data_IF_441562777573
#
_entry.id   IF_441562777573
#
_cell.length_a   1.000
_cell.length_b   1.000
_cell.length_c   1.000
_cell.angle_alpha   90.00
_cell.angle_beta   90.00
_cell.angle_gamma   90.00
#
_symmetry.space_group_name_H-M   'P 1'
#
loop_
_entity.id
_entity.type
_entity.pdbx_description
1 polymer ?
#
# COMPACT_ATOMS: atom_id res chain seq x y z
N UNK A 1 9.96 16.69 38.71
CA UNK A 1 9.22 15.31 39.80
C UNK A 1 8.43 16.08 40.32
N UNK A 2 7.39 15.90 40.36
CA UNK A 2 6.08 16.40 41.10
C UNK A 2 6.19 16.04 42.40
N UNK A 3 5.89 17.10 43.13
CA UNK A 3 6.13 16.74 44.13
C UNK A 3 4.64 16.25 45.16
N UNK A 4 4.83 15.42 46.51
CA UNK A 4 3.75 14.90 47.24
C UNK A 4 2.54 15.90 47.12
N UNK A 5 2.52 17.27 47.42
CA UNK A 5 1.31 18.06 47.09
C UNK A 5 0.83 18.27 46.13
N UNK A 6 1.47 17.97 44.75
CA UNK A 6 1.06 18.18 43.59
C UNK A 6 0.36 16.76 42.94
N UNK A 7 0.64 15.35 43.45
CA UNK A 7 -0.48 14.12 43.38
C UNK A 7 -1.50 14.48 44.13
N UNK A 8 -1.57 15.01 45.27
CA UNK A 8 -3.00 15.53 46.43
C UNK A 8 -3.88 16.10 45.87
N UNK A 9 -3.36 17.12 44.89
CA UNK A 9 -3.91 18.39 44.20
C UNK A 9 -4.51 17.93 42.99
N UNK A 10 -3.95 16.93 42.00
CA UNK A 10 -4.51 16.18 41.34
C UNK A 10 -5.76 14.98 41.23
N UNK A 11 -5.16 14.57 42.80
CA UNK A 11 -6.45 13.55 43.18
C UNK A 11 -7.57 14.08 43.36
N UNK A 12 -7.55 14.83 44.26
CA UNK A 12 -8.82 15.85 44.62
C UNK A 12 -9.30 16.73 43.19
N UNK A 13 -8.34 17.56 42.43
CA UNK A 13 -8.67 17.88 41.28
C UNK A 13 -9.71 17.10 40.53
N UNK A 14 -9.42 15.53 40.40
CA UNK A 14 -10.23 14.50 39.50
C UNK A 14 -11.44 13.92 40.43
N UNK A 15 -11.48 14.04 41.59
CA UNK A 15 -12.47 13.87 42.03
C UNK A 15 -13.70 14.85 42.13
N UNK A 16 -13.51 16.27 42.17
CA UNK A 16 -14.16 17.55 42.18
C UNK A 16 -14.72 17.31 40.12
N UNK A 17 -14.05 17.27 39.56
CA UNK A 17 -15.04 16.69 38.17
C UNK A 17 -15.60 15.46 38.03
N UNK A 18 -15.43 14.34 38.59
CA UNK A 18 -16.39 13.33 38.71
C UNK A 18 -17.67 13.67 39.41
N UNK A 19 -17.27 14.29 40.69
CA UNK A 19 -18.58 14.87 41.43
C UNK A 19 -19.48 15.80 40.29
N UNK A 20 -18.77 17.19 39.77
CA UNK A 20 -19.29 17.86 38.71
C UNK A 20 -20.14 17.41 37.41
N UNK A 21 -19.45 16.27 37.02
CA UNK A 21 -19.88 15.55 36.12
C UNK A 21 -20.91 14.36 36.34
N UNK A 22 -21.25 14.44 37.57
CA UNK A 22 -22.48 13.36 37.82
C UNK A 22 -22.36 12.02 37.77
N UNK A 23 -20.55 11.71 37.41
CA UNK A 23 -19.99 10.00 36.67
C UNK A 23 -20.03 9.04 38.17
N UNK A 24 -21.22 8.41 38.40
CA UNK A 24 -21.29 7.29 39.05
C UNK A 24 -20.48 6.04 38.68
N UNK A 25 -20.57 6.30 37.46
CA UNK A 25 -19.34 5.08 36.81
C UNK A 25 -17.94 4.98 37.09
N UNK A 26 -17.47 6.26 37.50
CA UNK A 26 -16.00 6.53 38.20
C UNK A 26 -15.90 5.45 39.68
N UNK A 27 -16.71 5.51 40.72
CA UNK A 27 -16.76 4.72 41.75
C UNK A 27 -17.09 3.42 42.01
N UNK A 28 -16.35 2.72 43.07
CA UNK A 28 -16.31 1.18 43.18
C UNK A 28 -17.65 1.16 44.22
N UNK A 29 -18.32 0.13 43.25
CA UNK A 29 -19.44 -0.23 44.37
C UNK A 29 -18.89 -0.78 45.89
N UNK A 30 -19.78 -0.21 46.68
CA UNK A 30 -21.26 0.56 46.97
C UNK A 30 -21.14 1.82 47.08
N UNK A 31 -19.82 2.39 47.07
CA UNK A 31 -19.59 4.16 46.91
C UNK A 31 -20.85 4.83 45.89
N UNK A 32 -21.15 6.05 46.29
CA UNK A 32 -21.51 6.93 45.85
C UNK A 32 -21.43 8.05 45.60
N UNK A 33 -21.88 8.90 45.20
CA UNK A 33 -21.63 10.22 44.65
C UNK A 33 -21.63 11.14 45.97
N UNK A 34 -22.29 11.00 46.95
CA UNK A 34 -22.79 11.42 48.38
C UNK A 34 -21.31 10.83 49.02
N UNK A 35 -21.06 9.80 49.19
CA UNK A 35 -19.40 9.36 49.65
C UNK A 35 -18.24 10.38 49.30
N UNK A 36 -18.32 10.67 47.93
CA UNK A 36 -17.45 11.35 47.58
C UNK A 36 -17.73 12.84 47.95
N UNK A 37 -18.48 13.20 47.88
CA UNK A 37 -18.66 14.66 48.29
C UNK A 37 -18.70 14.94 49.82
N UNK A 38 -18.90 13.90 50.36
CA UNK A 38 -18.76 13.83 52.20
C UNK A 38 -17.15 13.95 52.79
N UNK A 39 -16.74 13.62 51.60
CA UNK A 39 -14.93 13.18 51.58
C UNK A 39 -14.14 14.34 51.53
N UNK A 40 -14.75 15.12 50.11
CA UNK A 40 -14.03 16.12 49.74
C UNK A 40 -14.50 17.52 50.47
N UNK A 41 -15.89 17.14 51.55
CA UNK A 41 -16.19 18.64 52.19
C UNK A 41 -15.59 18.43 53.77
N UNK A 42 -14.91 17.21 53.64
CA UNK A 42 -14.05 16.89 55.37
C UNK A 42 -12.54 17.95 54.80
N UNK A 43 -12.67 18.75 56.47
CA UNK A 43 -11.23 19.83 56.47
C UNK A 43 -10.13 18.71 57.28
N UNK A 44 -10.13 17.47 56.97
CA UNK A 44 -8.59 17.01 57.02
C UNK A 44 -7.32 17.26 56.27
N UNK A 45 -6.36 16.62 56.69
CA UNK A 45 -5.05 17.07 55.72
C UNK A 45 -5.25 16.68 54.32
N UNK A 46 -5.03 16.83 52.95
CA UNK A 46 -5.12 16.95 51.83
C UNK A 46 -4.53 15.72 51.55
N UNK A 47 -3.66 15.30 51.61
CA UNK A 47 -2.82 13.93 51.36
C UNK A 47 -3.73 12.78 52.21
N UNK A 48 -4.25 13.01 53.25
CA UNK A 48 -5.17 11.66 53.91
C UNK A 48 -6.06 11.70 53.19
N UNK A 49 -7.14 13.12 52.56
CA UNK A 49 -8.23 13.17 51.64
C UNK A 49 -7.96 12.48 50.12
N UNK A 50 -6.44 13.07 50.04
CA UNK A 50 -6.41 12.30 48.52
C UNK A 50 -6.55 10.56 48.63
N UNK A 51 -6.07 9.73 49.26
CA UNK A 51 -5.79 8.33 50.14
C UNK A 51 -6.94 8.00 49.94
N UNK A 52 -7.87 8.54 50.58
CA UNK A 52 -9.42 8.45 51.22
C UNK A 52 -10.49 8.54 49.59
N UNK A 53 -10.06 9.75 49.02
CA UNK A 53 -10.85 9.20 47.25
C UNK A 53 -10.35 8.68 46.63
N UNK A 54 -8.72 8.48 46.29
CA UNK A 54 -8.77 6.91 45.90
C UNK A 54 -9.23 5.76 45.79
N UNK A 55 -9.31 5.27 47.37
CA UNK A 55 -10.09 4.19 47.97
C UNK A 55 -11.38 3.77 47.05
N UNK A 56 -12.09 5.12 46.80
CA UNK A 56 -13.21 5.30 46.28
C UNK A 56 -13.68 4.88 44.76
N UNK A 57 -12.63 4.98 44.06
CA UNK A 57 -13.08 5.36 42.71
C UNK A 57 -12.41 3.92 42.50
N UNK A 58 -13.35 3.57 40.79
CA UNK A 58 -13.19 2.27 40.11
C UNK A 58 -11.67 2.17 40.15
N UNK A 59 -10.85 0.73 39.85
CA UNK A 59 -9.79 0.24 39.93
C UNK A 59 -8.71 0.95 38.50
N UNK A 60 -10.19 0.93 37.78
CA UNK A 60 -9.24 1.81 36.29
C UNK A 60 -9.10 3.12 36.50
N UNK A 61 -10.11 4.13 36.86
CA UNK A 61 -9.76 5.21 37.40
C UNK A 61 -8.49 5.89 38.14
N UNK A 62 -8.78 5.29 39.40
CA UNK A 62 -7.83 4.92 40.32
C UNK A 62 -5.94 4.96 39.63
N UNK A 63 -6.54 3.87 38.95
CA UNK A 63 -4.67 3.32 38.19
C UNK A 63 -4.54 4.41 37.05
N UNK A 64 -5.50 4.94 36.31
CA UNK A 64 -5.13 6.10 35.41
C UNK A 64 -4.90 7.72 35.60
N UNK A 65 -5.39 7.63 37.08
CA UNK A 65 -4.49 8.82 37.54
C UNK A 65 -3.02 9.07 38.52
N UNK A 66 -3.23 7.52 39.27
CA UNK A 66 -1.86 6.80 39.44
C UNK A 66 -0.56 7.04 38.40
N UNK A 67 -0.82 6.44 37.43
CA UNK A 67 0.10 6.33 36.29
C UNK A 67 0.52 7.45 35.73
N UNK A 68 -0.07 9.11 36.13
CA UNK A 68 0.29 10.24 35.60
C UNK A 68 1.79 10.90 36.62
N UNK A 69 1.83 10.05 37.94
CA UNK A 69 2.72 10.19 38.83
C UNK A 69 3.61 9.29 38.95
N UNK A 70 3.48 7.95 38.57
CA UNK A 70 4.68 7.15 38.31
C UNK A 70 6.11 7.52 37.45
N UNK A 71 7.65 7.15 37.94
CA UNK A 71 8.33 6.68 37.33
C UNK A 71 8.71 6.08 36.96
N UNK A 72 9.11 6.03 35.54
CA UNK A 72 9.14 4.96 34.72
C UNK A 72 10.38 4.03 35.23
N UNK A 73 10.22 2.60 35.85
CA UNK A 73 11.09 1.68 36.11
C UNK A 73 12.07 1.30 35.25
N UNK A 74 13.54 1.26 35.22
CA UNK A 74 14.41 0.69 34.59
C UNK A 74 14.08 -0.59 33.69
N UNK A 75 13.69 -1.34 34.71
CA UNK A 75 12.75 -2.91 35.00
C UNK A 75 11.73 -3.58 33.29
N UNK A 76 11.30 -2.41 32.49
CA UNK A 76 10.71 -2.35 31.73
C UNK A 76 9.44 -3.40 31.79
N UNK A 77 8.63 -3.83 32.67
CA UNK A 77 7.90 -4.66 33.02
C UNK A 77 6.46 -4.50 33.11
N UNK A 78 5.61 -4.55 32.61
CA UNK A 78 4.54 -4.37 32.79
C UNK A 78 3.64 -4.79 34.26
N UNK A 79 3.12 -3.70 34.80
CA UNK A 79 2.21 -4.54 36.32
C UNK A 79 0.88 -4.34 35.63
N UNK A 80 0.44 -5.84 35.88
CA UNK A 80 -0.67 -6.38 35.27
C UNK A 80 -1.70 -6.55 36.94
N UNK A 81 -3.25 -5.83 36.84
CA UNK A 81 -3.37 -6.36 37.93
C UNK A 81 -4.64 -7.37 38.11
N UNK A 82 -4.48 -8.12 38.81
CA UNK A 82 -5.58 -9.37 38.07
C UNK A 82 -6.78 -9.46 39.30
N UNK A 83 -8.35 -9.65 39.07
CA UNK A 83 -9.19 -9.09 40.01
C UNK A 83 -9.39 -10.30 40.67
N UNK A 84 -10.17 -10.14 41.94
CA UNK A 84 -10.02 -10.75 43.22
C UNK A 84 -10.47 -12.34 42.90
N UNK A 85 -11.23 -12.53 42.18
CA UNK A 85 -11.86 -13.82 41.70
C UNK A 85 -11.08 -14.59 40.82
N UNK A 86 -10.36 -14.18 40.26
CA UNK A 86 -8.67 -14.71 39.56
C UNK A 86 -7.49 -14.65 40.34
N UNK A 87 -7.46 -14.22 41.78
CA UNK A 87 -6.44 -13.68 42.50
C UNK A 87 -6.84 -15.14 43.48
N UNK A 88 -7.95 -15.71 43.83
CA UNK A 88 -8.76 -16.61 44.75
C UNK A 88 -8.23 -17.62 44.17
N UNK A 89 -8.98 -17.88 42.63
CA UNK A 89 -8.50 -18.72 42.10
C UNK A 89 -7.10 -19.34 41.71
N UNK A 90 -6.17 -18.03 41.59
CA UNK A 90 -4.67 -18.39 41.70
C UNK A 90 -4.40 -19.34 43.17
N UNK A 91 -5.35 -18.36 44.10
CA UNK A 91 -4.72 -19.01 45.29
C UNK A 91 -5.14 -20.45 45.44
N UNK A 92 -6.31 -20.60 44.99
CA UNK A 92 -6.48 -22.34 44.90
C UNK A 92 -5.71 -23.20 44.56
N UNK A 93 -4.55 -22.54 43.61
CA UNK A 93 -3.41 -23.46 42.86
C UNK A 93 -2.11 -23.31 43.62
N UNK A 94 -1.78 -22.27 44.44
CA UNK A 94 -0.55 -22.27 45.08
C UNK A 94 -0.65 -20.93 45.98
N UNK A 95 0.18 -20.98 47.07
CA UNK A 95 -0.16 -20.15 48.02
C UNK A 95 0.09 -18.79 47.18
N UNK A 96 1.14 -18.14 46.60
CA UNK A 96 1.45 -17.18 46.10
C UNK A 96 0.94 -17.30 44.39
N UNK A 97 0.14 -16.44 44.06
CA UNK A 97 -0.36 -16.06 42.76
C UNK A 97 0.76 -16.59 42.22
N UNK A 98 2.10 -15.92 41.69
CA UNK A 98 3.41 -16.39 40.61
C UNK A 98 3.51 -17.18 40.48
N UNK A 99 3.81 -18.19 41.08
CA UNK A 99 3.99 -19.36 41.77
C UNK A 99 2.53 -20.66 41.17
N UNK A 100 1.37 -20.22 41.49
CA UNK A 100 0.41 -20.50 40.54
C UNK A 100 0.17 -20.45 38.69
N UNK A 101 0.80 -18.99 38.82
CA UNK A 101 0.82 -18.74 37.43
C UNK A 101 1.96 -19.70 36.67
N UNK A 102 3.34 -19.55 37.51
CA UNK A 102 4.40 -20.29 37.09
C UNK A 102 3.65 -22.33 37.11
N UNK A 103 3.12 -22.64 38.08
CA UNK A 103 2.53 -23.91 38.27
C UNK A 103 1.52 -24.38 37.24
N UNK A 104 0.69 -23.45 36.45
CA UNK A 104 -0.09 -22.91 35.57
C UNK A 104 0.40 -23.28 34.34
N UNK A 105 1.19 -22.65 34.04
CA UNK A 105 2.20 -22.64 32.69
C UNK A 105 3.03 -24.05 32.62
N UNK A 106 3.76 -24.41 33.80
CA UNK A 106 4.46 -25.50 34.01
C UNK A 106 3.55 -27.08 33.85
N UNK A 107 2.25 -26.64 34.43
CA UNK A 107 1.26 -27.94 34.84
C UNK A 107 0.78 -28.55 32.97
N UNK A 108 0.81 -27.22 31.88
CA UNK A 108 0.53 -28.23 30.57
C UNK A 108 -1.03 -28.49 30.24
N UNK A 109 -1.67 -27.65 31.70
CA UNK A 109 -3.12 -27.38 30.63
C UNK A 109 -3.22 -26.44 29.43
N UNK A 110 -3.18 -27.01 28.35
CA UNK A 110 -2.26 -26.37 27.16
C UNK A 110 -2.90 -25.16 26.96
N UNK A 111 -1.83 -24.45 27.01
CA UNK A 111 -1.79 -22.93 26.15
C UNK A 111 -1.46 -23.78 24.54
N UNK A 112 -2.60 -22.98 23.59
CA UNK A 112 -2.62 -23.80 22.51
C UNK A 112 -1.29 -23.76 21.95
N UNK A 113 -1.11 -24.82 21.45
CA UNK A 113 0.79 -25.22 20.42
C UNK A 113 0.58 -24.27 19.52
N UNK A 114 1.97 -23.54 19.64
CA UNK A 114 2.49 -22.28 18.52
C UNK A 114 1.87 -23.13 17.32
N UNK A 115 1.05 -22.23 16.83
CA UNK A 115 1.22 -22.75 15.40
C UNK A 115 -0.35 -23.22 14.92
N UNK A 116 -0.64 -24.02 16.21
CA UNK A 116 -2.46 -24.71 15.88
C UNK A 116 -3.33 -23.48 15.83
N UNK A 117 -4.95 -23.82 15.41
CA UNK A 117 -5.80 -22.73 14.62
C UNK A 117 -6.51 -22.65 16.20
N UNK A 118 -6.21 -23.20 17.15
CA UNK A 118 -6.88 -22.47 18.12
C UNK A 118 -5.95 -21.37 18.65
N UNK A 119 -4.81 -21.46 19.35
CA UNK A 119 -3.80 -20.40 18.83
C UNK A 119 -3.62 -18.64 17.92
N UNK A 120 -3.76 -19.28 16.84
CA UNK A 120 -4.03 -18.08 15.68
C UNK A 120 -5.71 -17.99 16.08
N UNK A 121 -6.11 -18.46 15.29
CA UNK A 121 -7.97 -17.77 16.07
C UNK A 121 -7.97 -17.07 17.36
N UNK A 122 -7.64 -16.88 18.32
CA UNK A 122 -6.83 -16.41 19.29
C UNK A 122 -6.91 -14.74 19.03
N UNK A 123 -6.36 -14.71 17.77
CA UNK A 123 -5.43 -13.20 17.01
C UNK A 123 -4.55 -13.53 17.89
N UNK A 124 -3.61 -13.99 18.38
CA UNK A 124 -2.26 -14.19 18.87
C UNK A 124 -0.79 -14.55 18.07
N UNK A 125 -1.03 -15.27 16.55
CA UNK A 125 -0.14 -15.06 15.88
C UNK A 125 -0.53 -13.67 14.82
N UNK A 126 0.93 -13.41 14.54
CA UNK A 126 1.44 -12.29 13.72
C UNK A 126 2.06 -12.73 12.35
N UNK A 127 2.02 -13.80 11.95
CA UNK A 127 2.11 -14.16 10.66
C UNK A 127 2.70 -13.03 9.69
N UNK A 128 3.91 -13.17 8.77
CA UNK A 128 4.41 -12.47 7.85
C UNK A 128 5.16 -13.02 7.09
N UNK A 129 4.93 -12.45 5.71
CA UNK A 129 5.76 -12.88 4.61
C UNK A 129 7.54 -12.10 4.82
N UNK A 130 8.51 -12.91 4.41
CA UNK A 130 9.26 -12.63 4.91
C UNK A 130 9.79 -11.87 3.26
N UNK A 131 10.29 -10.43 3.54
CA UNK A 131 10.95 -9.42 2.11
C UNK A 131 12.21 -10.34 1.55
N UNK A 132 13.02 -10.81 2.41
CA UNK A 132 14.16 -11.44 2.00
C UNK A 132 13.80 -12.68 1.52
N UNK A 133 12.54 -13.57 1.44
CA UNK A 133 12.14 -14.65 0.54
C UNK A 133 10.82 -14.74 0.74
N UNK A 134 9.84 -14.26 -0.26
CA UNK A 134 8.40 -14.31 -0.32
C UNK A 134 7.91 -15.36 -0.82
N UNK A 135 8.66 -16.79 -0.54
CA UNK A 135 7.96 -18.09 -1.01
C UNK A 135 8.21 -18.97 1.27
N UNK A 136 8.77 -17.64 1.65
CA UNK A 136 8.47 -17.50 3.35
C UNK A 136 7.84 -17.24 4.06
N UNK A 137 7.60 -17.32 4.73
CA UNK A 137 6.74 -16.95 5.82
C UNK A 137 7.37 -17.09 7.78
N UNK A 138 7.07 -16.08 8.23
CA UNK A 138 7.74 -16.43 10.22
C UNK A 138 6.26 -15.69 10.73
N UNK A 139 6.10 -16.48 12.00
CA UNK A 139 5.44 -15.24 13.20
C UNK A 139 6.28 -15.38 13.92
N UNK A 140 6.13 -13.36 13.78
CA UNK A 140 6.61 -12.60 15.01
C UNK A 140 6.13 -13.29 16.55
N UNK A 141 5.13 -13.74 16.99
CA UNK A 141 4.56 -14.07 18.08
C UNK A 141 4.95 -15.09 18.28
N UNK A 142 5.23 -16.38 17.80
CA UNK A 142 5.34 -17.43 18.31
C UNK A 142 6.89 -18.23 17.53
N UNK A 143 7.08 -17.47 16.38
CA UNK A 143 8.67 -18.27 16.39
C UNK A 143 8.20 -19.30 14.12
N UNK A 144 7.10 -19.53 14.70
CA UNK A 144 6.78 -20.58 13.87
C UNK A 144 7.17 -19.64 12.29
N UNK A 145 8.04 -20.94 11.09
CA UNK A 145 8.11 -20.42 9.85
C UNK A 145 7.57 -21.88 8.81
N UNK A 146 7.29 -21.04 7.92
CA UNK A 146 6.72 -21.87 6.84
C UNK A 146 6.90 -21.53 5.46
N UNK A 147 6.12 -22.52 4.55
CA UNK A 147 6.20 -22.02 2.88
C UNK A 147 4.74 -21.39 2.99
N UNK A 148 5.03 -20.36 2.19
CA UNK A 148 3.91 -18.92 2.04
C UNK A 148 2.90 -20.25 0.60
N UNK A 149 2.84 -21.14 0.18
CA UNK A 149 1.97 -21.80 -0.82
C UNK A 149 1.13 -22.82 -0.19
N UNK A 150 1.85 -23.21 1.13
CA UNK A 150 1.19 -23.91 2.17
C UNK A 150 1.14 -23.87 3.58
N UNK A 151 0.23 -22.86 3.50
CA UNK A 151 -0.02 -22.35 5.37
C UNK A 151 -0.45 -23.49 5.89
N UNK A 152 0.01 -23.37 7.26
CA UNK A 152 -0.45 -24.88 8.15
C UNK A 152 -2.04 -24.55 8.78
N UNK A 153 -2.50 -23.54 8.45
CA UNK A 153 -3.94 -23.43 8.55
C UNK A 153 -4.72 -22.37 8.18
N UNK A 154 -5.73 -22.22 7.90
CA UNK A 154 -6.51 -21.54 7.09
C UNK A 154 -6.58 -19.82 7.47
N UNK A 155 -6.23 -19.54 8.95
CA UNK A 155 -6.07 -18.33 9.65
C UNK A 155 -4.73 -17.88 9.30
N UNK A 156 -3.57 -18.56 9.22
CA UNK A 156 -2.33 -18.56 8.45
C UNK A 156 -2.35 -17.49 7.25
N UNK A 157 -3.29 -18.90 6.13
CA UNK A 157 -3.48 -18.25 5.13
C UNK A 157 -4.39 -17.36 5.06
N UNK A 158 -5.05 -16.77 5.43
CA UNK A 158 -5.91 -15.31 5.61
C UNK A 158 -5.01 -14.27 5.73
N UNK A 159 -4.15 -14.14 6.92
CA UNK A 159 -3.22 -12.90 7.13
C UNK A 159 -2.24 -13.14 5.99
N UNK A 160 -1.61 -14.04 5.19
CA UNK A 160 -0.69 -14.02 4.13
C UNK A 160 -1.36 -13.73 3.27
N UNK A 161 -2.52 -14.19 2.74
CA UNK A 161 -2.95 -13.51 1.29
C UNK A 161 -3.28 -12.28 1.14
N UNK A 162 -2.89 -11.19 1.92
CA UNK A 162 -3.39 -9.82 1.87
C UNK A 162 -1.53 -9.02 1.59
N UNK A 163 -0.53 -10.12 2.58
CA UNK A 163 0.79 -9.52 2.24
C UNK A 163 1.13 -9.59 1.11
N UNK A 164 0.94 -10.20 -0.14
CA UNK A 164 1.77 -10.55 -0.94
C UNK A 164 1.64 -9.36 -2.39
N UNK A 165 0.82 -8.99 -2.41
CA UNK A 165 0.82 -7.17 -2.50
C UNK A 165 1.60 -6.46 -1.81
N UNK A 166 1.44 -6.27 -0.64
CA UNK A 166 2.55 -5.48 0.06
C UNK A 166 4.06 -5.69 -0.16
N UNK A 167 4.04 -7.54 -0.04
CA UNK A 167 5.65 -7.82 -0.46
C UNK A 167 5.96 -7.28 -1.66
N UNK A 168 5.06 -7.51 -2.75
CA UNK A 168 5.52 -6.95 -3.87
C UNK A 168 5.82 -5.30 -4.14
N UNK A 169 5.00 -4.70 -3.53
CA UNK A 169 5.12 -3.37 -3.36
C UNK A 169 6.34 -2.79 -3.01
N UNK A 170 6.82 -3.46 -1.88
CA UNK A 170 8.17 -3.25 -0.97
C UNK A 170 9.60 -3.64 -1.52
N UNK A 171 9.17 -4.76 -2.63
CA UNK A 171 10.13 -5.09 -3.42
C UNK A 171 10.56 -4.27 -4.97
N UNK A 172 9.37 -3.58 -5.00
CA UNK A 172 9.01 -2.82 -6.55
C UNK A 172 10.15 -1.19 -5.90
N UNK A 173 9.48 -1.14 -4.67
CA UNK A 173 10.10 0.55 -4.13
C UNK A 173 11.53 -0.06 -3.83
N UNK A 174 12.08 -0.66 -3.09
CA UNK A 174 13.34 -1.51 -2.95
C UNK A 174 14.27 -1.15 -3.66
N UNK A 175 13.92 -1.94 -4.82
CA UNK A 175 14.76 -1.92 -6.19
C UNK A 175 14.36 -0.61 -7.08
N UNK A 176 13.62 0.37 -6.72
CA UNK A 176 13.24 1.27 -7.65
C UNK A 176 14.30 2.51 -6.55
N UNK A 177 14.92 2.52 -5.07
CA UNK A 177 15.56 3.36 -4.28
C UNK A 177 16.67 2.74 -4.61
N UNK A 178 17.20 1.67 -4.65
CA UNK A 178 18.69 0.97 -5.19
C UNK A 178 19.00 0.99 -6.77
N UNK A 179 18.22 1.68 -7.43
CA UNK A 179 18.48 1.86 -8.84
C UNK A 179 18.74 3.55 -8.97
N UNK A 180 18.00 4.53 -7.80
CA UNK A 180 17.90 5.87 -8.22
C UNK A 180 19.08 6.42 -7.18
N UNK A 181 19.44 5.48 -6.47
CA UNK A 181 20.36 6.10 -5.50
C UNK A 181 21.97 5.16 -5.23
N UNK A 182 22.88 5.79 -5.42
CA UNK A 182 23.92 4.64 -5.25
C UNK A 182 24.19 3.75 -3.76
N UNK A 183 25.11 2.77 -3.47
CA UNK A 183 25.89 2.67 -2.75
C UNK A 183 26.27 3.60 -1.15
N UNK A 184 25.29 3.64 0.11
CA UNK A 184 25.92 4.59 0.82
C UNK A 184 25.18 5.91 0.63
N UNK A 185 24.97 6.26 -0.80
CA UNK A 185 24.22 7.19 -0.91
C UNK A 185 22.69 7.83 0.06
N UNK A 186 22.58 9.03 0.29
CA UNK A 186 22.01 10.01 0.74
C UNK A 186 20.10 10.21 0.31
N UNK A 187 19.00 10.38 0.56
CA UNK A 187 17.94 11.06 0.26
C UNK A 187 17.10 11.13 1.18
N UNK A 188 16.00 11.84 0.46
CA UNK A 188 14.32 12.45 1.78
C UNK A 188 13.30 12.23 0.83
N UNK A 189 12.40 11.39 1.65
CA UNK A 189 10.58 11.35 1.05
C UNK A 189 10.63 12.47 -0.20
N UNK A 190 11.36 13.78 -0.15
CA UNK A 190 10.68 14.52 -1.44
C UNK A 190 11.77 14.11 -2.39
N UNK A 191 13.41 13.70 -2.82
CA UNK A 191 13.90 13.40 -3.54
C UNK A 191 12.93 12.13 -3.93
N UNK A 192 12.68 11.38 -3.16
CA UNK A 192 12.05 9.74 -3.79
C UNK A 192 10.75 10.28 -4.45
N UNK A 193 10.46 10.76 -4.25
CA UNK A 193 8.55 11.32 -4.83
C UNK A 193 9.18 12.00 -6.13
N UNK A 194 10.30 13.16 -6.33
CA UNK A 194 10.37 13.99 -7.15
C UNK A 194 11.42 12.94 -8.55
N UNK A 195 11.71 11.66 -8.20
CA UNK A 195 12.43 11.43 -9.00
C UNK A 195 11.23 10.65 -10.19
N UNK A 196 10.32 10.20 -9.66
CA UNK A 196 9.41 9.43 -9.84
C UNK A 196 9.58 8.18 -11.38
N UNK A 197 10.11 7.38 -10.34
CA UNK A 197 11.12 6.48 -10.90
C UNK A 197 9.75 4.64 -10.49
N UNK A 198 9.66 3.84 -11.52
CA UNK A 198 9.02 2.90 -11.47
C UNK A 198 8.84 2.09 -10.46
N UNK A 199 7.70 2.42 -9.08
CA UNK A 199 7.85 1.58 -7.71
C UNK A 199 7.79 2.71 -7.07
N UNK A 200 7.81 3.88 -7.59
CA UNK A 200 7.46 4.99 -6.35
C UNK A 200 6.37 5.25 -6.06
N UNK A 201 5.63 5.16 -4.88
CA UNK A 201 4.39 5.73 -4.99
C UNK A 201 4.18 7.08 -4.94
N UNK A 202 3.16 7.51 -5.76
CA UNK A 202 3.04 9.14 -5.64
C UNK A 202 2.53 10.07 -4.34
N UNK A 203 1.55 8.97 -3.89
CA UNK A 203 1.01 9.12 -2.37
C UNK A 203 2.33 9.37 -1.39
N UNK A 204 2.91 10.66 -0.62
CA UNK A 204 3.85 10.50 0.26
C UNK A 204 3.60 10.20 1.19
N UNK A 205 2.49 10.10 1.80
CA UNK A 205 2.01 9.49 2.94
C UNK A 205 2.47 7.77 3.23
N UNK A 206 2.06 6.94 1.85
CA UNK A 206 1.88 6.13 1.98
C UNK A 206 3.65 5.33 1.24
N UNK A 207 4.39 6.42 0.83
CA UNK A 207 5.76 6.57 0.52
C UNK A 207 6.58 6.46 1.75
N UNK A 208 6.07 7.47 2.97
CA UNK A 208 6.91 6.88 4.04
C UNK A 208 6.71 6.14 5.15
N UNK A 209 5.06 5.40 4.48
CA UNK A 209 4.94 4.29 5.55
C UNK A 209 6.09 2.91 4.90
N UNK A 210 5.71 2.63 3.60
CA UNK A 210 6.97 1.75 3.51
C UNK A 210 8.28 2.39 3.56
N UNK A 211 8.34 3.38 3.33
CA UNK A 211 9.77 3.05 3.82
C UNK A 211 10.33 3.22 5.38
N UNK A 212 9.30 3.58 6.09
CA UNK A 212 9.59 2.86 7.50
C UNK A 212 9.66 1.05 7.72
N UNK A 213 9.08 0.73 6.48
CA UNK A 213 8.73 -1.03 6.78
C UNK A 213 10.54 -1.25 6.07
N UNK A 214 10.87 -0.93 5.05
CA UNK A 214 12.14 -0.83 4.34
C UNK A 214 13.31 -0.98 5.88
N UNK A 215 13.06 0.23 6.49
CA UNK A 215 13.76 0.48 7.46
C UNK A 215 13.96 -1.26 8.49
N UNK A 216 12.99 -0.95 8.96
CA UNK A 216 12.40 -1.88 9.94
C UNK A 216 13.02 -3.46 9.36
N UNK A 217 12.90 -4.22 8.27
CA UNK A 217 13.39 -4.95 7.84
C UNK A 217 15.11 -4.47 7.47
N UNK A 218 15.52 -4.19 7.39
CA UNK A 218 16.92 -3.47 7.77
C UNK A 218 18.29 -3.05 5.80
N UNK A 219 16.63 -2.88 5.14
CA UNK A 219 17.28 -2.34 3.48
C UNK A 219 17.81 -1.12 3.53
N UNK A 220 17.40 -0.07 4.68
CA UNK A 220 17.53 1.62 4.73
C UNK A 220 17.90 1.51 5.84
N UNK A 221 18.81 2.52 5.87
CA UNK A 221 18.94 3.44 7.32
C UNK A 221 18.51 4.88 7.74
N UNK A 222 18.45 5.04 8.83
CA UNK A 222 17.56 6.53 8.85
C UNK A 222 18.87 7.18 9.02
N UNK A 223 19.19 8.52 8.25
CA UNK A 223 20.17 9.20 7.95
C UNK A 223 19.91 10.16 7.79
N UNK A 224 20.69 11.75 8.39
CA UNK A 224 20.49 13.23 7.52
C UNK A 224 20.65 13.54 6.41
N UNK A 225 19.54 14.03 5.57
CA UNK A 225 19.18 14.14 4.03
C UNK A 225 20.29 14.93 3.82
N UNK A 226 20.70 14.81 2.13
CA UNK A 226 22.01 15.96 1.74
C UNK A 226 22.09 16.97 1.91
N UNK A 227 21.01 17.66 2.56
CA UNK A 227 21.08 18.96 3.30
C UNK A 227 20.46 19.32 4.04
N UNK A 228 20.69 18.12 5.32
CA UNK A 228 20.16 18.39 6.80
C UNK A 228 18.61 18.00 6.52
N UNK A 229 18.44 17.68 8.06
CA UNK A 229 16.89 17.38 8.25
C UNK A 229 17.22 15.44 8.36
N UNK A 230 15.64 15.13 8.50
CA UNK A 230 14.97 13.82 8.18
C UNK A 230 15.42 13.28 6.94
N UNK A 231 16.01 11.81 6.81
CA UNK A 231 16.51 11.10 5.52
C UNK A 231 16.64 9.69 5.73
N UNK A 232 16.80 8.92 4.40
CA UNK A 232 17.30 7.97 4.43
C UNK A 232 18.62 7.49 3.76
N UNK A 233 19.22 6.37 4.28
CA UNK A 233 20.48 5.75 3.34
C UNK A 233 20.38 4.61 3.21
N UNK A 234 21.33 4.20 1.73
CA UNK A 234 21.01 3.38 1.12
C UNK A 234 22.11 2.67 1.72
N UNK A 235 22.16 1.29 1.68
CA UNK A 235 23.79 0.10 2.26
C UNK A 235 24.74 0.16 1.50
N UNK A 236 25.65 0.41 2.12
CA UNK A 236 26.73 0.30 0.59
C UNK A 236 26.71 -1.47 0.31
N UNK A 237 26.18 -2.27 1.08
CA UNK A 237 26.29 -3.67 0.22
C UNK A 237 24.56 -3.91 0.07
N UNK A 238 24.05 -3.86 -0.92
CA UNK A 238 22.69 -4.80 -1.12
C UNK A 238 22.37 -5.61 -0.88
N UNK A 239 21.28 -6.40 -0.70
CA UNK A 239 21.24 -7.66 -0.21
C UNK A 239 21.21 -8.39 -1.79
N UNK A 240 21.39 -9.75 -1.72
CA UNK A 240 21.52 -10.24 -3.19
C UNK A 240 20.43 -9.96 -3.72
N UNK A 241 19.18 -10.77 -3.15
CA UNK A 241 18.18 -10.55 -3.90
C UNK A 241 17.58 -9.12 -4.82
N UNK A 242 18.13 -7.87 -4.23
CA UNK A 242 17.98 -6.81 -4.89
C UNK A 242 18.75 -6.25 -5.34
N UNK A 243 20.23 -6.78 -5.61
CA UNK A 243 20.49 -7.17 -7.30
C UNK A 243 20.67 -7.67 -7.95
N UNK A 244 20.24 -9.11 -7.71
CA UNK A 244 19.02 -9.99 -8.86
C UNK A 244 18.13 -9.07 -9.60
N UNK A 245 17.07 -8.21 -9.10
CA UNK A 245 16.08 -7.88 -9.17
C UNK A 245 16.78 -6.34 -10.20
N UNK A 246 16.94 -5.52 -9.68
CA UNK A 246 17.86 -4.53 -10.14
C UNK A 246 18.35 -5.47 -11.94
N UNK A 247 19.31 -6.24 -11.82
CA UNK A 247 19.76 -6.79 -12.85
C UNK A 247 18.87 -7.43 -13.91
N UNK A 248 17.58 -8.03 -13.16
CA UNK A 248 16.70 -8.82 -14.09
C UNK A 248 15.97 -7.00 -14.86
N UNK A 249 15.82 -6.13 -13.78
CA UNK A 249 15.14 -5.14 -15.03
C UNK A 249 15.57 -4.50 -15.77
N UNK A 250 16.71 -4.33 -15.49
CA UNK A 250 17.68 -3.59 -16.76
C UNK A 250 17.66 -4.49 -17.63
N UNK A 251 18.09 -5.89 -18.22
CA UNK A 251 17.72 -7.01 -18.60
C UNK A 251 16.23 -6.65 -19.80
N UNK A 252 15.47 -6.70 -18.72
CA UNK A 252 13.85 -6.33 -19.54
C UNK A 252 13.99 -5.21 -20.38
N UNK A 253 14.48 -3.91 -19.83
CA UNK A 253 14.69 -2.99 -20.31
C UNK A 253 15.14 -2.93 -21.62
N UNK A 254 16.80 -3.44 -21.37
CA UNK A 254 17.56 -3.64 -22.66
C UNK A 254 17.04 -4.56 -23.92
N UNK A 255 15.63 -5.84 -23.54
CA UNK A 255 15.34 -6.72 -24.53
C UNK A 255 14.04 -5.88 -25.31
N UNK A 256 12.97 -4.97 -24.19
CA UNK A 256 12.03 -4.14 -24.38
C UNK A 256 12.82 -2.88 -25.63
N UNK A 257 14.15 -2.55 -25.05
CA UNK A 257 14.68 -1.38 -25.87
C UNK A 257 14.99 -2.07 -27.43
N UNK A 258 15.42 -3.20 -27.72
CA UNK A 258 15.85 -3.98 -28.68
C UNK A 258 14.82 -4.25 -29.77
N UNK A 259 13.24 -4.95 -28.51
CA UNK A 259 12.34 -4.71 -29.73
C UNK A 259 11.61 -3.44 -30.46
N UNK A 260 11.52 -2.69 -29.45
CA UNK A 260 11.52 -1.69 -30.03
C UNK A 260 12.51 -0.67 -31.07
N UNK A 261 13.57 -0.86 -31.27
CA UNK A 261 14.69 -1.13 -32.04
C UNK A 261 14.51 -1.30 -33.51
N UNK A 262 14.53 -2.66 -33.21
CA UNK A 262 13.98 -3.85 -34.33
C UNK A 262 12.51 -3.30 -34.77
N UNK A 263 11.83 -3.41 -34.13
CA UNK A 263 10.35 -1.95 -34.71
C UNK A 263 10.62 -1.41 -35.77
N UNK A 264 11.24 -0.22 -34.73
CA UNK A 264 11.63 1.36 -35.50
C UNK A 264 12.30 1.20 -37.43
N UNK A 265 13.49 -0.37 -37.02
CA UNK A 265 14.23 -0.35 -38.20
C UNK A 265 13.21 -1.44 -39.58
N UNK A 266 12.71 -2.03 -38.78
CA UNK A 266 11.66 -2.48 -39.43
C UNK A 266 10.62 -1.70 -40.55
N UNK A 267 10.21 -0.55 -39.50
CA UNK A 267 9.57 0.46 -39.76
C UNK A 267 10.48 1.08 -40.72
N UNK A 268 11.85 1.83 -40.84
CA UNK A 268 12.10 2.37 -41.64
C UNK A 268 12.16 1.98 -43.10
N UNK A 269 12.89 0.33 -42.97
CA UNK A 269 13.26 -0.52 -43.94
C UNK A 269 11.62 -0.44 -45.13
N UNK A 270 10.73 -0.25 -44.09
CA UNK A 270 9.23 -0.66 -44.77
C UNK A 270 9.01 0.77 -45.39
N UNK A 271 9.61 1.73 -44.86
CA UNK A 271 9.28 3.08 -45.54
C UNK A 271 10.13 3.51 -46.79
N UNK A 272 11.68 3.16 -46.49
CA UNK A 272 12.43 3.27 -47.11
C UNK A 272 12.15 2.35 -49.02
N UNK A 273 11.81 1.25 -48.46
CA UNK A 273 11.54 0.34 -49.37
C UNK A 273 10.46 0.64 -50.62
N UNK A 274 9.54 1.47 -49.77
CA UNK A 274 8.31 2.42 -50.85
C UNK A 274 7.43 1.17 -50.87
N UNK A 275 6.06 1.17 -49.53
CA UNK A 275 5.08 -0.05 -50.40
C UNK A 275 4.36 0.47 -51.79
N UNK A 276 4.72 0.63 -52.59
CA UNK A 276 3.91 0.41 -54.11
C UNK A 276 3.38 -1.04 -54.05
N UNK A 277 2.58 -1.60 -53.80
CA UNK A 277 1.51 -3.27 -53.75
C UNK A 277 0.19 -3.02 -54.88
N UNK A 278 0.51 -3.80 -55.74
CA UNK A 278 -0.38 -4.03 -56.54
C UNK A 278 -1.55 -5.10 -56.52
N UNK A 279 -3.14 -4.58 -56.02
CA UNK A 279 -3.85 -5.19 -55.57
C UNK A 279 -4.40 -6.49 -56.31
N UNK A 280 -5.26 -7.09 -55.71
CA UNK A 280 -5.67 -8.58 -56.63
C UNK A 280 -6.17 -8.39 -57.46
N UNK A 281 -6.53 -7.21 -57.99
CA UNK A 281 -7.63 -6.33 -59.02
C UNK A 281 -6.77 -5.64 -59.77
N UNK A 282 -5.34 -5.64 -59.37
CA UNK A 282 -4.12 -4.89 -60.49
C UNK A 282 -4.04 -3.33 -59.99
N UNK A 283 -4.36 -2.93 -58.76
CA UNK A 283 -4.80 -1.31 -58.77
C UNK A 283 -3.11 -1.00 -57.68
N UNK A 284 -2.53 0.33 -58.51
CA UNK A 284 -1.03 0.14 -57.48
C UNK A 284 -1.86 1.05 -56.29
N UNK A 285 -1.12 0.75 -55.03
CA UNK A 285 -1.56 1.81 -53.68
C UNK A 285 0.33 1.92 -53.10
N UNK A 286 -0.18 3.12 -52.71
CA UNK A 286 1.54 3.48 -51.95
C UNK A 286 0.86 3.69 -50.54
N UNK A 287 1.91 3.22 -49.67
CA UNK A 287 2.03 3.88 -48.19
C UNK A 287 3.00 5.45 -48.22
N UNK A 288 2.57 6.37 -47.84
CA UNK A 288 3.29 7.58 -47.81
C UNK A 288 3.25 8.19 -46.36
N UNK A 289 4.16 9.08 -45.40
CA UNK A 289 4.20 9.11 -44.46
C UNK A 289 4.26 10.71 -44.56
N UNK A 290 3.77 11.44 -43.72
CA UNK A 290 3.21 12.66 -43.07
C UNK A 290 2.86 12.96 -42.35
N UNK A 291 3.46 14.66 -41.79
CA UNK A 291 2.95 15.45 -40.63
C UNK A 291 2.14 14.58 -39.85
N UNK A 292 1.39 13.99 -40.33
CA UNK A 292 0.04 13.50 -39.66
C UNK A 292 0.06 11.57 -39.30
N UNK A 293 0.73 11.20 -40.15
CA UNK A 293 1.08 9.54 -39.91
C UNK A 293 1.37 9.15 -41.17
N UNK A 294 1.39 7.56 -41.42
CA UNK A 294 0.99 6.96 -42.33
C UNK A 294 -0.05 7.41 -43.17
N UNK A 295 -0.23 7.39 -44.40
CA UNK A 295 -1.24 7.66 -45.50
C UNK A 295 -1.35 6.24 -46.45
N UNK A 296 -2.17 5.63 -46.83
CA UNK A 296 -2.60 4.16 -47.80
C UNK A 296 -2.69 5.96 -49.26
N UNK A 297 -2.16 6.17 -50.09
CA UNK A 297 -2.72 6.11 -51.09
C UNK A 297 -3.29 5.56 -52.50
N UNK A 298 -4.06 5.65 -53.20
CA UNK A 298 -4.49 5.16 -54.65
C UNK A 298 -4.37 5.87 -55.43
N UNK A 299 -3.36 5.97 -56.21
CA UNK A 299 -3.25 6.88 -57.59
C UNK A 299 -3.96 6.50 -58.72
N UNK A 300 -5.21 5.43 -59.02
CA UNK A 300 -5.62 5.37 -59.73
C UNK A 300 -6.91 5.25 -59.41
N UNK A 301 -7.87 5.79 -57.71
CA UNK A 301 -8.83 5.50 -57.57
C UNK A 301 -9.01 7.14 -56.73
N UNK A 302 -10.15 8.09 -56.95
CA UNK A 302 -10.52 9.27 -56.66
C UNK A 302 -10.70 8.83 -55.19
N UNK A 303 -10.21 9.45 -53.75
CA UNK A 303 -10.83 9.37 -52.87
C UNK A 303 -12.03 9.14 -52.08
N UNK A 304 -12.77 9.87 -53.16
CA UNK A 304 -14.27 10.31 -52.42
C UNK A 304 -15.03 8.63 -53.22
N UNK A 305 -14.47 8.11 -54.25
CA UNK A 305 -15.34 6.59 -54.53
C UNK A 305 -14.96 5.70 -53.62
N UNK A 306 -13.72 5.60 -53.20
CA UNK A 306 -13.65 4.94 -51.84
C UNK A 306 -14.05 4.69 -50.74
N UNK A 307 -14.40 6.14 -50.23
CA UNK A 307 -15.05 6.60 -49.17
C UNK A 307 -16.85 6.18 -49.49
N UNK A 308 -17.16 6.33 -50.43
CA UNK A 308 -18.91 5.69 -50.45
C UNK A 308 -18.40 4.37 -50.53
N UNK A 309 -17.64 3.68 -50.85
CA UNK A 309 -18.44 2.36 -50.80
C UNK A 309 -17.56 1.64 -49.39
N UNK A 310 -16.94 2.42 -48.96
CA UNK A 310 -16.68 2.27 -47.22
C UNK A 310 -17.65 2.48 -46.49
N UNK A 311 -18.89 3.95 -46.87
CA UNK A 311 -19.45 4.17 -46.07
C UNK A 311 -20.97 2.48 -46.41
N UNK A 312 -21.33 2.55 -47.93
CA UNK A 312 -22.00 1.51 -48.33
C UNK A 312 -22.23 0.10 -47.23
N UNK A 313 -20.24 -0.20 -46.94
CA UNK A 313 -20.40 -1.48 -46.65
C UNK A 313 -20.25 -1.21 -44.87
N UNK A 314 -20.37 -0.17 -44.12
CA UNK A 314 -20.68 -0.28 -42.61
C UNK A 314 -19.14 -0.05 -41.69
N UNK A 315 -18.41 0.07 -42.65
CA UNK A 315 -17.33 -0.35 -42.10
C UNK A 315 -16.71 1.12 -40.87
N UNK A 316 -17.25 2.49 -41.60
CA UNK A 316 -16.25 3.62 -41.11
C UNK A 316 -17.49 4.20 -40.35
N UNK A 317 -16.89 5.15 -39.06
CA UNK A 317 -17.98 6.12 -38.90
C UNK A 317 -17.19 7.80 -38.72
N UNK A 318 -18.07 8.94 -39.19
CA UNK A 318 -17.18 10.38 -38.41
C UNK A 318 -16.84 10.01 -37.18
N UNK A 319 -15.45 10.51 -36.24
CA UNK A 319 -15.39 10.81 -35.37
C UNK A 319 -15.05 12.38 -35.56
N UNK A 320 -16.29 13.07 -34.60
CA UNK A 320 -16.00 14.45 -34.69
C UNK A 320 -15.26 15.53 -33.85
N UNK A 321 -14.65 14.78 -33.15
CA UNK A 321 -13.90 14.89 -31.67
C UNK A 321 -12.78 15.24 -32.46
N UNK A 322 -12.11 14.07 -33.11
CA UNK A 322 -10.26 14.05 -34.19
C UNK A 322 -10.43 14.67 -35.94
N UNK A 323 -12.29 14.71 -36.47
CA UNK A 323 -12.27 15.44 -37.38
C UNK A 323 -12.25 14.66 -38.70
N UNK A 324 -11.92 13.31 -38.48
CA UNK A 324 -11.90 12.59 -39.28
C UNK A 324 -12.66 10.69 -39.05
N UNK A 325 -12.60 10.24 -40.52
CA UNK A 325 -13.21 8.84 -40.39
C UNK A 325 -12.51 7.93 -39.96
N UNK A 326 -13.61 7.11 -38.44
CA UNK A 326 -12.79 6.07 -37.55
C UNK A 326 -13.56 4.87 -37.89
N UNK A 327 -12.70 3.99 -37.97
CA UNK A 327 -13.16 2.15 -38.54
C UNK A 327 -13.95 1.97 -37.27
N UNK A 328 -15.13 0.86 -37.43
CA UNK A 328 -16.10 0.59 -36.40
C UNK A 328 -15.68 -1.05 -36.37
N UNK A 329 -15.47 -1.84 -36.95
CA UNK A 329 -15.04 -2.60 -36.63
C UNK A 329 -13.58 -4.01 -37.27
N UNK A 330 -12.76 -4.85 -36.37
CA UNK A 330 -11.95 -5.37 -36.70
C UNK A 330 -11.98 -6.24 -38.02
N UNK A 331 -11.15 -6.88 -38.67
CA UNK A 331 -11.58 -7.11 -40.19
C UNK A 331 -11.20 -8.54 -39.87
N UNK A 332 -12.26 -9.50 -40.14
CA UNK A 332 -11.92 -10.72 -40.57
C UNK A 332 -11.67 -11.34 -42.27
N UNK A 333 -12.27 -10.03 -42.73
CA UNK A 333 -11.89 -9.92 -44.35
C UNK A 333 -10.97 -9.15 -45.15
N UNK A 334 -9.86 -8.79 -45.10
CA UNK A 334 -9.02 -8.12 -45.54
C UNK A 334 -7.85 -9.03 -46.50
N UNK A 335 -7.32 -7.97 -47.69
CA UNK A 335 -6.10 -9.07 -48.14
C UNK A 335 -5.08 -9.01 -47.14
N UNK A 336 -4.49 -9.69 -46.94
CA UNK A 336 -3.27 -9.92 -45.73
C UNK A 336 -2.39 -8.80 -45.56
N UNK A 337 -2.02 -8.15 -46.84
CA UNK A 337 -1.07 -7.13 -46.75
C UNK A 337 -1.94 -5.69 -45.83
N UNK A 338 -3.12 -5.46 -46.05
CA UNK A 338 -3.54 -4.08 -45.28
C UNK A 338 -4.01 -4.68 -44.35
N UNK A 339 -4.57 -5.89 -43.78
CA UNK A 339 -3.74 -6.49 -42.04
C UNK A 339 -3.17 -5.56 -41.58
N UNK A 340 -1.65 -6.05 -42.41
CA UNK A 340 -0.03 -6.03 -42.15
C UNK A 340 0.33 -4.92 -41.67
N UNK A 341 -0.44 -3.51 -42.67
CA UNK A 341 -0.05 -2.35 -42.95
C UNK A 341 -0.51 -1.40 -41.91
N UNK A 342 -1.86 -2.13 -41.17
CA UNK A 342 -2.74 -1.42 -40.30
C UNK A 342 -2.25 -2.26 -38.85
N UNK A 343 -1.49 -3.17 -38.76
CA UNK A 343 -1.25 -4.02 -37.27
C UNK A 343 0.25 -3.01 -37.19
N UNK A 344 0.96 -2.59 -38.22
CA UNK A 344 1.90 -1.75 -38.11
C UNK A 344 1.95 -0.39 -37.74
N UNK A 345 0.32 0.06 -37.40
CA UNK A 345 0.11 1.22 -36.82
C UNK A 345 -0.53 2.29 -38.07
N UNK A 346 -0.96 2.05 -39.29
CA UNK A 346 -0.76 2.72 -40.61
C UNK A 346 -2.48 3.14 -40.29
N UNK A 347 -2.77 4.22 -40.76
CA UNK A 347 -3.91 4.93 -40.41
C UNK A 347 -4.39 5.09 -42.25
N UNK A 348 -5.59 5.02 -42.09
CA UNK A 348 -6.19 5.70 -43.44
C UNK A 348 -6.60 7.31 -43.26
N UNK A 349 -5.88 8.05 -43.70
CA UNK A 349 -6.16 9.42 -43.47
C UNK A 349 -7.31 9.73 -44.56
N UNK A 350 -8.17 10.58 -44.43
CA UNK A 350 -8.59 11.69 -45.25
C UNK A 350 -7.94 12.44 -46.02
N UNK A 351 -7.76 12.31 -47.08
CA UNK A 351 -6.57 12.84 -47.66
C UNK A 351 -7.54 14.67 -47.63
N UNK A 352 -5.90 15.30 -47.97
CA UNK A 352 -6.66 16.89 -48.06
C UNK A 352 -7.17 17.64 -48.84
N UNK A 353 -7.59 19.12 -48.66
CA UNK A 353 -7.65 19.75 -49.37
C UNK A 353 -9.29 20.15 -49.30
N UNK A 354 -10.23 19.41 -49.08
CA UNK A 354 -11.90 19.97 -48.01
C UNK A 354 -11.44 20.34 -46.84
N UNK A 355 -11.87 21.77 -47.03
CA UNK A 355 -11.59 22.90 -45.95
C UNK A 355 -13.54 22.02 -45.17
N UNK A 356 -13.24 21.81 -44.13
CA UNK A 356 -14.24 20.58 -43.39
C UNK A 356 -15.52 21.99 -42.76
N UNK A 357 -15.25 23.57 -42.63
CA UNK A 357 -15.99 24.20 -42.44
C UNK A 357 -16.76 24.73 -43.78
N UNK A 358 -16.48 23.95 -44.99
CA UNK A 358 -17.36 24.40 -46.60
C UNK A 358 -18.60 23.81 -47.07
N UNK A 359 -18.90 22.59 -45.89
CA UNK A 359 -20.15 22.12 -45.58
C UNK A 359 -21.11 21.54 -44.51
N UNK A 360 -22.16 22.45 -44.45
CA UNK A 360 -22.71 23.00 -43.68
C UNK A 360 -23.58 20.70 -43.20
N UNK A 361 -22.84 20.64 -42.98
CA UNK A 361 -23.85 19.10 -42.53
C UNK A 361 -24.26 19.21 -41.06
N UNK A 362 -25.63 19.33 -40.93
CA UNK A 362 -26.06 19.81 -39.45
C UNK A 362 -26.00 18.65 -38.81
N UNK A 363 -26.15 18.97 -37.41
CA UNK A 363 -26.38 18.08 -36.69
C UNK A 363 -27.92 17.95 -35.67
N UNK A 364 -28.19 16.75 -36.76
CA UNK A 364 -29.08 15.49 -36.30
C UNK A 364 -28.45 14.58 -35.10
N UNK A 365 -29.20 14.86 -33.70
CA UNK A 365 -29.61 13.96 -32.79
C UNK A 365 -29.58 12.95 -33.29
N UNK A 366 -28.66 11.97 -32.51
CA UNK A 366 -28.99 10.64 -32.02
C UNK A 366 -28.67 10.41 -30.97
N UNK A 367 -29.62 9.22 -30.26
CA UNK A 367 -29.52 9.27 -29.20
C UNK A 367 -28.53 8.23 -28.70
N UNK A 368 -28.89 8.31 -27.33
CA UNK A 368 -27.61 7.56 -25.91
C UNK A 368 -27.31 7.10 -26.36
#
# INVERSE_FOLDING_TARGET
MATAADESAEILGEARRILAAGDESALTPPATLGDLAALLADIFDESYTAERVLALLTPARRHALRSRFAVPDESGGAEVWLPVDVLDRLRSVADMPLDAIRALLDSGRALPEPGSEEHCRKRRCAPQLLLSDPGGWQCRTCGLTGWADLPPNPVVAGHLSGQRARIAELHALAAAIYEGWGAGERFTVADAAASRLPGIPTDRDRLKALLADLIRDGLLEEAPGPRGGAGYRVLEEPPDWIADAIAERKRQREAEARIREERAAAMRKVLEEGLTHTTAAGEPVEIAQNDRGLELRFPTIPSWELREEMKRQGHCRWDGRRRRWCRLSPVNRVEPWLAAALDAGATVAPLGTADPDAEDWGYEDWPD
#
